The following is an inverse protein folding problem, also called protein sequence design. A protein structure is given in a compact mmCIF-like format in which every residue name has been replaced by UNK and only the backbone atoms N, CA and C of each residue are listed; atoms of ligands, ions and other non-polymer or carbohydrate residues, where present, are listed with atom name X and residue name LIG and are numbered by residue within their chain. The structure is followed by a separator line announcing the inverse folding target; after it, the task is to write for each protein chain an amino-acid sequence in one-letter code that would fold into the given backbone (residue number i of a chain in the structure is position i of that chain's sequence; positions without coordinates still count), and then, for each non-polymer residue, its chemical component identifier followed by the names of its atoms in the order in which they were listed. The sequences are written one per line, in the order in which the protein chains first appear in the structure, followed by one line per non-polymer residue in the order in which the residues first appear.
data_IF_826650731861
#
_entry.id   IF_826650731861
#
_cell.length_a   1.000
_cell.length_b   1.000
_cell.length_c   1.000
_cell.angle_alpha   90.00
_cell.angle_beta   90.00
_cell.angle_gamma   90.00
#
_symmetry.space_group_name_H-M   'P 1'
#
loop_
_entity.id
_entity.type
_entity.pdbx_description
1 polymer ?
#
# COMPACT_ATOMS: atom_id res chain seq x y z
N UNK A 1 34.53 14.68 23.76
CA UNK A 1 34.80 14.34 22.16
C UNK A 1 33.77 14.03 21.56
N UNK A 2 32.69 13.41 22.64
CA UNK A 2 31.03 13.17 22.50
C UNK A 2 30.16 13.93 21.36
N UNK A 3 30.00 15.53 21.48
CA UNK A 3 29.34 16.06 21.11
C UNK A 3 29.53 15.75 19.66
N UNK A 4 30.18 16.12 18.74
CA UNK A 4 30.80 16.19 17.55
C UNK A 4 29.91 14.52 16.66
N UNK A 5 30.22 13.57 17.06
CA UNK A 5 29.71 12.27 16.93
C UNK A 5 28.21 11.88 16.74
N UNK A 6 27.78 12.71 18.31
CA UNK A 6 25.75 12.49 18.52
C UNK A 6 25.59 13.79 17.46
N UNK A 7 26.18 14.88 17.28
CA UNK A 7 25.57 16.17 16.10
C UNK A 7 25.56 15.29 14.46
N UNK A 8 26.36 14.48 14.44
CA UNK A 8 26.47 13.73 12.88
C UNK A 8 25.73 12.47 12.92
N UNK A 9 25.56 11.83 14.08
CA UNK A 9 24.48 10.59 13.74
C UNK A 9 22.68 11.42 14.17
N UNK A 10 22.58 12.51 15.13
CA UNK A 10 21.90 13.20 14.80
C UNK A 10 20.73 13.67 13.57
N UNK A 11 21.95 14.46 12.42
CA UNK A 11 21.94 15.05 11.25
C UNK A 11 21.40 14.05 10.07
N UNK A 12 22.37 12.45 10.43
CA UNK A 12 21.87 11.17 9.33
C UNK A 12 20.73 11.16 9.64
N UNK A 13 20.21 10.80 11.10
CA UNK A 13 19.23 10.04 11.38
C UNK A 13 17.98 11.17 10.68
N UNK A 14 17.71 12.16 11.08
CA UNK A 14 17.08 13.01 10.21
C UNK A 14 16.87 13.37 8.87
N UNK A 15 17.87 13.21 8.08
CA UNK A 15 17.67 12.83 6.65
C UNK A 15 17.14 11.72 5.76
N UNK A 16 17.78 10.76 6.95
CA UNK A 16 16.68 9.05 6.68
C UNK A 16 15.43 9.23 6.95
N UNK A 17 15.00 9.92 8.38
CA UNK A 17 13.47 9.95 8.38
C UNK A 17 12.90 11.35 7.59
N UNK A 18 13.55 11.89 7.04
CA UNK A 18 12.63 12.95 5.62
C UNK A 18 13.12 12.21 4.32
N UNK A 19 14.01 11.45 3.93
CA UNK A 19 14.21 10.63 2.77
C UNK A 19 13.04 9.57 3.05
N UNK A 20 12.15 9.37 3.93
CA UNK A 20 11.49 7.90 4.01
C UNK A 20 9.98 8.36 3.80
N UNK A 21 9.25 9.89 4.75
CA UNK A 21 8.78 10.38 4.52
C UNK A 21 8.36 11.49 2.80
N UNK A 22 9.33 11.69 2.50
CA UNK A 22 9.09 12.30 0.80
C UNK A 22 9.11 10.77 0.28
N UNK A 23 9.59 9.72 0.02
CA UNK A 23 9.32 8.26 -0.49
C UNK A 23 7.70 8.35 -0.38
N UNK A 24 6.93 8.31 0.59
CA UNK A 24 5.69 7.97 0.94
C UNK A 24 4.81 8.97 -0.03
N UNK A 25 5.08 10.07 0.47
CA UNK A 25 4.51 11.20 0.09
C UNK A 25 4.30 11.89 -1.74
N UNK A 26 5.72 11.07 -2.89
CA UNK A 26 5.75 10.68 -3.80
C UNK A 26 5.32 9.80 -4.26
N UNK A 27 3.88 9.27 -3.57
CA UNK A 27 3.45 8.37 -4.16
C UNK A 27 2.53 8.23 -4.97
N UNK A 28 2.27 7.57 -6.28
CA UNK A 28 1.42 8.20 -7.58
C UNK A 28 0.11 7.23 -7.08
N UNK A 29 -0.02 6.62 -6.39
CA UNK A 29 -1.62 5.63 -5.79
C UNK A 29 -1.49 4.28 -6.40
N UNK A 30 -0.37 4.12 -7.23
CA UNK A 30 -0.42 2.95 -7.68
C UNK A 30 -0.01 1.40 -6.65
N UNK A 31 0.01 0.53 -6.77
CA UNK A 31 0.34 -0.85 -6.04
C UNK A 31 1.52 -1.20 -6.25
N UNK A 32 2.36 -0.89 -7.62
CA UNK A 32 3.69 -1.53 -7.86
C UNK A 32 4.66 -0.29 -7.17
N UNK A 33 4.30 1.09 -7.47
CA UNK A 33 4.95 1.74 -6.75
C UNK A 33 5.08 1.99 -5.15
N UNK A 34 3.86 1.68 -4.57
CA UNK A 34 3.96 1.41 -3.09
C UNK A 34 4.74 0.20 -2.67
N UNK A 35 4.98 -1.16 -3.00
CA UNK A 35 5.47 -1.80 -3.15
C UNK A 35 7.27 -1.66 -3.05
N UNK A 36 7.45 -0.92 -4.00
CA UNK A 36 8.83 -0.22 -4.05
C UNK A 36 9.19 0.85 -2.58
N UNK A 37 8.43 1.53 -2.54
CA UNK A 37 8.37 2.84 -1.36
C UNK A 37 8.76 1.74 -0.14
N UNK A 38 7.27 0.70 -0.06
CA UNK A 38 7.92 0.12 1.07
C UNK A 38 9.13 -0.85 1.19
N UNK A 39 9.69 -1.42 0.01
CA UNK A 39 10.38 -2.15 -0.18
C UNK A 39 12.15 -1.12 0.16
N UNK A 40 12.12 -0.10 0.10
CA UNK A 40 13.23 0.46 -0.23
C UNK A 40 13.18 1.72 1.04
N UNK A 41 12.22 1.90 2.07
CA UNK A 41 11.68 2.24 3.28
C UNK A 41 12.44 1.23 4.62
N UNK A 42 11.89 -0.32 4.13
CA UNK A 42 12.80 -1.25 4.87
C UNK A 42 14.31 -0.96 4.96
N UNK A 43 14.62 -0.49 3.98
CA UNK A 43 16.26 -0.44 3.89
C UNK A 43 16.76 0.20 4.60
N UNK A 44 15.91 1.80 4.90
CA UNK A 44 15.92 2.61 5.38
C UNK A 44 15.86 2.79 7.08
N UNK A 45 14.85 2.03 7.26
CA UNK A 45 14.76 1.74 8.52
C UNK A 45 15.77 0.72 9.01
N UNK A 46 16.33 -0.36 8.50
CA UNK A 46 17.36 -0.96 9.16
C UNK A 46 18.84 -0.26 8.83
N UNK A 47 18.63 0.48 8.15
CA UNK A 47 20.04 1.15 7.98
C UNK A 47 19.84 2.65 9.29
N UNK A 48 18.69 3.06 9.42
CA UNK A 48 18.60 3.61 11.54
C UNK A 48 18.65 2.68 12.77
N UNK A 49 18.70 1.38 12.24
CA UNK A 49 18.50 0.69 13.71
C UNK A 49 20.25 0.29 13.78
N UNK A 50 20.93 0.29 12.63
CA UNK A 50 22.62 -0.33 12.56
C UNK A 50 23.12 1.20 13.09
N UNK A 51 22.26 2.23 13.11
CA UNK A 51 23.27 3.57 13.70
C UNK A 51 22.88 3.34 14.97
N UNK A 52 21.93 2.74 15.85
CA UNK A 52 21.68 2.61 17.12
C UNK A 52 20.73 3.58 17.51
N UNK A 53 19.38 3.88 16.51
CA UNK A 53 18.60 4.69 16.15
C UNK A 53 17.72 3.49 17.49
N UNK A 54 17.42 4.26 18.29
CA UNK A 54 16.42 3.95 19.28
C UNK A 54 15.35 5.44 19.72
N UNK A 55 13.82 4.57 19.29
CA UNK A 55 12.39 5.33 19.72
C UNK A 55 12.19 6.05 21.08
N UNK A 56 13.04 5.47 21.88
CA UNK A 56 12.92 5.75 23.11
C UNK A 56 13.85 7.25 23.45
N UNK A 57 14.57 7.32 22.75
CA UNK A 57 15.43 8.68 22.96
C UNK A 57 15.30 9.55 21.48
N UNK A 58 13.78 9.42 21.29
CA UNK A 58 13.53 10.54 20.13
C UNK A 58 13.50 12.23 21.04
N UNK A 59 13.91 13.15 20.45
CA UNK A 59 13.52 14.35 20.88
C UNK A 59 12.24 14.78 20.16
N UNK A 60 11.27 15.74 20.44
CA UNK A 60 10.15 16.34 20.04
C UNK A 60 9.88 16.27 18.65
N UNK A 61 10.61 16.46 17.88
CA UNK A 61 11.20 17.31 15.99
C UNK A 61 10.75 15.73 15.57
N UNK A 62 11.60 15.10 16.10
CA UNK A 62 11.74 13.36 15.67
C UNK A 62 10.56 12.96 15.69
N UNK A 63 9.80 12.81 16.88
CA UNK A 63 8.59 12.14 16.92
C UNK A 63 7.90 12.52 15.90
N UNK A 64 7.29 13.73 15.73
CA UNK A 64 6.69 14.55 14.72
C UNK A 64 7.07 14.33 13.75
N UNK A 65 7.99 14.04 13.24
CA UNK A 65 8.30 13.54 11.83
C UNK A 65 7.97 11.82 11.84
N UNK A 66 8.06 11.05 12.79
CA UNK A 66 7.93 9.63 13.05
C UNK A 66 6.08 9.44 12.70
N UNK A 67 5.72 10.31 13.39
CA UNK A 67 4.17 10.32 13.05
C UNK A 67 3.45 10.85 12.54
N UNK A 68 4.31 11.78 11.49
CA UNK A 68 3.88 12.06 9.61
C UNK A 68 4.27 10.87 8.97
N UNK A 69 5.12 9.97 9.11
CA UNK A 69 5.81 8.89 8.34
C UNK A 69 4.47 8.16 8.74
N UNK A 70 4.18 7.68 10.00
CA UNK A 70 2.93 6.55 9.99
C UNK A 70 1.75 6.94 9.84
N UNK A 71 1.80 8.37 9.84
CA UNK A 71 0.07 8.85 9.19
C UNK A 71 -0.08 8.33 7.41
N UNK A 72 1.39 9.15 7.21
CA UNK A 72 1.22 8.34 5.16
C UNK A 72 0.99 7.12 5.22
N UNK A 73 2.30 6.32 5.83
CA UNK A 73 1.55 4.33 6.02
C UNK A 73 0.37 4.14 6.05
N UNK A 74 -0.49 4.67 6.92
CA UNK A 74 -2.10 3.96 7.03
C UNK A 74 -2.54 4.92 5.97
N UNK A 75 -2.41 6.01 5.49
CA UNK A 75 -3.44 6.45 4.38
C UNK A 75 -3.00 5.70 3.11
N UNK A 76 -1.55 5.39 2.54
CA UNK A 76 -1.51 3.90 1.94
C UNK A 76 -2.30 2.39 2.16
N UNK A 77 -1.91 2.35 3.16
CA UNK A 77 -2.51 0.59 3.43
C UNK A 77 -4.34 1.30 3.43
N UNK A 78 -4.27 2.34 3.91
CA UNK A 78 -6.00 2.29 3.89
C UNK A 78 -6.30 2.35 1.96
N UNK A 79 -6.07 3.48 1.53
CA UNK A 79 -6.24 3.33 0.33
C UNK A 79 -6.17 1.82 -0.66
N UNK A 80 -5.07 1.48 -0.45
CA UNK A 80 -5.07 -0.14 -1.14
C UNK A 80 -6.10 -0.69 -0.72
N UNK A 81 -6.25 -1.31 0.62
CA UNK A 81 -7.60 -2.21 1.00
C UNK A 81 -8.98 -1.65 0.59
N UNK A 82 -9.30 -0.68 0.24
CA UNK A 82 -10.41 0.36 -0.63
C UNK A 82 -10.71 -0.34 -1.98
N UNK A 83 -9.14 -0.14 -2.57
CA UNK A 83 -8.76 -0.68 -4.21
C UNK A 83 -9.31 -2.07 -4.29
N UNK A 84 -8.41 -2.72 -3.01
CA UNK A 84 -8.80 -4.31 -2.93
C UNK A 84 -10.29 -4.96 -2.67
N UNK A 85 -11.02 -3.97 -2.32
CA UNK A 85 -12.14 -4.30 -1.64
C UNK A 85 -13.32 -4.15 -3.16
N UNK A 86 -12.80 -3.10 -3.79
CA UNK A 86 -13.86 -2.59 -5.26
C UNK A 86 -13.14 -3.48 -6.50
N UNK A 87 -12.07 -3.84 -6.77
CA UNK A 87 -11.91 -5.01 -7.47
C UNK A 87 -12.35 -6.47 -7.52
N UNK A 88 -12.47 -6.88 -5.88
CA UNK A 88 -13.59 -7.44 -5.16
C UNK A 88 -15.12 -7.71 -5.86
N UNK A 89 -15.64 -6.71 -5.74
CA UNK A 89 -17.28 -6.53 -5.85
C UNK A 89 -17.00 -6.60 -7.81
N UNK A 90 -16.31 -5.94 -8.40
CA UNK A 90 -15.93 -6.29 -9.62
C UNK A 90 -16.39 -7.65 -10.04
N UNK A 91 -15.49 -8.36 -9.69
CA UNK A 91 -14.98 -9.45 -10.09
C UNK A 91 -16.32 -10.37 -9.89
N UNK A 92 -16.69 -10.20 -8.56
CA UNK A 92 -18.56 -10.69 -8.26
C UNK A 92 -19.35 -10.19 -9.30
N UNK A 93 -19.41 -9.23 -9.58
CA UNK A 93 -20.35 -8.45 -10.93
C UNK A 93 -20.07 -9.07 -12.17
N UNK A 94 -19.09 -9.42 -12.68
CA UNK A 94 -18.87 -10.26 -13.83
C UNK A 94 -19.01 -11.47 -13.58
N UNK A 95 -18.69 -12.46 -12.60
CA UNK A 95 -19.25 -13.52 -12.21
C UNK A 95 -20.49 -13.80 -12.18
N UNK A 96 -21.63 -12.66 -11.72
CA UNK A 96 -22.92 -12.72 -12.09
C UNK A 96 -23.25 -12.95 -13.26
N UNK A 97 -22.63 -11.78 -13.97
CA UNK A 97 -23.44 -11.51 -15.46
C UNK A 97 -22.77 -12.41 -16.47
N UNK A 98 -21.89 -13.31 -15.84
CA UNK A 98 -21.27 -14.45 -16.81
C UNK A 98 -22.80 -15.37 -16.54
N UNK A 99 -22.97 -15.68 -15.27
CA UNK A 99 -23.67 -16.85 -14.86
C UNK A 99 -24.93 -16.27 -15.53
N UNK A 100 -25.80 -15.22 -15.49
CA UNK A 100 -27.03 -14.77 -16.29
C UNK A 100 -26.86 -14.68 -17.75
N UNK A 101 -25.79 -14.75 -18.31
CA UNK A 101 -25.28 -14.73 -19.77
C UNK A 101 -25.95 -16.35 -19.81
N UNK A 102 -24.79 -17.07 -18.99
CA UNK A 102 -24.89 -18.80 -19.40
C UNK A 102 -26.59 -19.40 -19.16
N UNK A 103 -27.21 -18.64 -18.03
CA UNK A 103 -28.66 -19.46 -18.02
C UNK A 103 -29.72 -18.62 -19.59
N UNK A 104 -29.17 -17.36 -19.35
CA UNK A 104 -30.18 -17.53 -21.15
C UNK A 104 -29.97 -18.05 -22.19
N UNK A 105 -28.43 -18.12 -22.54
CA UNK A 105 -28.10 -19.31 -23.55
C UNK A 105 -28.41 -20.62 -23.35
N UNK A 106 -28.61 -21.06 -22.10
CA UNK A 106 -29.22 -22.78 -21.93
C UNK A 106 -30.63 -22.40 -21.84
N UNK A 107 -31.77 -21.16 -21.48
CA UNK A 107 -32.44 -21.40 -22.22
C UNK A 107 -33.01 -21.38 -23.82
N UNK A 108 -32.46 -20.27 -24.21
CA UNK A 108 -32.40 -19.95 -25.45
C UNK A 108 -32.03 -21.60 -26.90
N UNK A 109 -31.45 -22.38 -25.92
CA UNK A 109 -30.85 -23.78 -26.86
C UNK A 109 -31.42 -24.64 -26.26
N UNK A 110 -32.64 -24.41 -25.03
CA UNK A 110 -33.69 -25.34 -24.86
C UNK A 110 -34.71 -25.07 -25.71
N UNK A 111 -35.48 -23.45 -25.81
CA UNK A 111 -36.57 -23.27 -26.73
C UNK A 111 -36.25 -23.74 -27.79
N UNK A 112 -35.06 -23.01 -28.64
CA UNK A 112 -34.71 -23.99 -30.19
C UNK A 112 -34.64 -25.71 -29.98
N UNK A 113 -34.76 -26.25 -29.11
CA UNK A 113 -34.45 -27.71 -29.35
C UNK A 113 -35.81 -28.13 -29.45
N UNK A 114 -36.81 -27.52 -28.53
CA UNK A 114 -38.48 -27.92 -27.98
C UNK A 114 -38.98 -26.97 -29.75
N UNK A 115 -38.62 -26.46 -30.25
CA UNK A 115 -39.07 -26.35 -31.73
C UNK A 115 -39.12 -26.75 -32.91
N UNK A 116 -37.86 -28.19 -32.91
CA UNK A 116 -38.15 -28.77 -34.03
C UNK A 116 -39.11 -30.41 -33.74
N UNK A 117 -39.53 -30.58 -32.55
CA UNK A 117 -40.69 -32.03 -32.51
C UNK A 117 -41.86 -31.27 -32.57
N UNK A 118 -42.41 -31.05 -34.29
CA UNK A 118 -43.41 -31.15 -35.09
C UNK A 118 -43.96 -31.69 -36.41
#
# INVERSE_FOLDING_TARGET
MDNYYQEKLNRQRVVILKAILQCLQDWDETLPQAELIFKKNKQHIADLEKLGFSLNKLDQSDRKLVNEIVTEYQQILTKIRQDKAEVKRQVLELTYSRGALKAYLDRDRRRSLIDFDF
#
